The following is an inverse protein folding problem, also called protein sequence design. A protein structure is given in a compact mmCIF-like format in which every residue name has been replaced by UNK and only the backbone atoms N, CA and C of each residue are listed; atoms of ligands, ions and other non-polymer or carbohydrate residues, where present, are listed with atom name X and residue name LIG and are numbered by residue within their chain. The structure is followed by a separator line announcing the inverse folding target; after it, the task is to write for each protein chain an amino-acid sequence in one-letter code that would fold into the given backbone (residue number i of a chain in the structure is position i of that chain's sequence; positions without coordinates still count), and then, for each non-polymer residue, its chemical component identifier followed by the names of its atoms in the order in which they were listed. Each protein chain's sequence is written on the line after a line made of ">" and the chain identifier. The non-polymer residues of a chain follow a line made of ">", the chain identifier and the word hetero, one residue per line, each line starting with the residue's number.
data_IF_828692942545
#
_entry.id   IF_828692942545
#
_cell.length_a   1.000
_cell.length_b   1.000
_cell.length_c   1.000
_cell.angle_alpha   90.00
_cell.angle_beta   90.00
_cell.angle_gamma   90.00
#
_symmetry.space_group_name_H-M   'P 1'
#
loop_
_entity.id
_entity.type
_entity.pdbx_description
1 polymer ?
#
# COMPACT_ATOMS: atom_id res chain seq x y z
N UNK A 1 22.97 42.67 49.54
CA UNK A 1 23.85 41.44 48.47
C UNK A 1 22.16 40.25 48.42
N UNK A 2 21.46 40.82 47.08
CA UNK A 2 20.30 39.96 47.16
C UNK A 2 20.37 38.50 46.40
N UNK A 3 19.70 37.17 46.97
CA UNK A 3 20.05 36.27 47.06
C UNK A 3 19.15 36.01 45.77
N UNK A 4 19.20 35.47 44.31
CA UNK A 4 18.49 35.67 43.34
C UNK A 4 17.67 34.20 43.19
N UNK A 5 17.08 33.49 43.82
CA UNK A 5 16.48 32.58 43.50
C UNK A 5 14.87 32.57 43.37
N UNK A 6 14.94 31.58 42.22
CA UNK A 6 13.46 31.02 41.68
C UNK A 6 13.00 31.56 40.54
N UNK A 7 12.92 31.58 39.26
CA UNK A 7 12.33 31.57 37.99
C UNK A 7 12.92 30.29 37.29
N UNK A 8 13.77 29.66 37.10
CA UNK A 8 14.25 28.40 36.25
C UNK A 8 13.92 27.07 36.32
N UNK A 9 13.33 27.01 37.53
CA UNK A 9 13.28 25.55 37.94
C UNK A 9 11.51 25.13 37.29
N UNK A 10 10.59 26.05 37.39
CA UNK A 10 8.99 25.56 36.79
C UNK A 10 8.88 25.38 35.34
N UNK A 11 10.44 26.15 34.95
CA UNK A 11 10.38 26.19 33.37
C UNK A 11 11.05 24.85 32.61
N UNK A 12 11.55 24.21 33.23
CA UNK A 12 12.70 23.04 33.05
C UNK A 12 11.68 21.91 32.93
N UNK A 13 10.93 21.97 34.60
CA UNK A 13 9.68 20.88 34.64
C UNK A 13 9.08 20.78 33.62
N UNK A 14 8.29 22.18 33.22
CA UNK A 14 7.02 21.86 32.52
C UNK A 14 7.59 21.39 31.15
N UNK A 15 8.82 21.87 30.53
CA UNK A 15 9.44 21.06 29.26
C UNK A 15 9.26 19.56 29.23
N UNK A 16 10.26 19.33 31.13
CA UNK A 16 10.29 17.81 30.62
C UNK A 16 8.70 16.71 30.25
N UNK A 17 7.45 17.47 31.07
CA UNK A 17 6.31 17.50 31.21
C UNK A 17 5.85 16.89 29.56
N UNK A 18 5.96 18.39 28.84
CA UNK A 18 5.45 18.37 27.41
C UNK A 18 6.55 17.59 26.71
N UNK A 19 7.90 17.41 26.68
CA UNK A 19 8.26 16.02 25.97
C UNK A 19 8.11 14.42 26.33
N UNK A 20 7.65 14.59 28.03
CA UNK A 20 7.22 13.52 27.93
C UNK A 20 5.84 12.79 27.05
N UNK A 21 4.55 13.85 26.90
CA UNK A 21 3.35 13.77 26.72
C UNK A 21 3.86 13.62 25.16
N UNK A 22 4.53 14.27 24.57
CA UNK A 22 5.06 14.21 23.04
C UNK A 22 5.74 13.01 22.82
N UNK A 23 6.56 12.18 23.80
CA UNK A 23 6.92 10.80 23.16
C UNK A 23 6.12 9.93 23.61
N UNK A 24 4.80 9.96 24.62
CA UNK A 24 4.02 9.23 24.34
C UNK A 24 2.98 9.15 23.26
N UNK A 25 2.88 10.20 22.39
CA UNK A 25 1.75 10.81 21.86
C UNK A 25 2.45 10.00 20.07
N UNK A 26 3.67 10.39 20.33
CA UNK A 26 4.73 9.72 19.31
C UNK A 26 4.39 8.17 19.33
N UNK A 27 5.12 7.49 20.06
CA UNK A 27 4.81 6.24 20.05
C UNK A 27 3.07 5.58 19.90
N UNK A 28 1.99 6.36 20.22
CA UNK A 28 0.80 5.59 20.36
C UNK A 28 0.77 5.68 18.59
N UNK A 29 0.87 6.97 18.08
CA UNK A 29 0.61 6.96 16.20
C UNK A 29 1.72 6.09 15.66
N UNK A 30 3.26 5.92 16.08
CA UNK A 30 3.77 5.33 15.50
C UNK A 30 2.95 3.17 15.50
N UNK A 31 2.72 3.08 17.22
CA UNK A 31 2.04 1.62 16.94
C UNK A 31 1.08 1.45 16.23
N UNK A 32 -0.04 2.51 16.24
CA UNK A 32 -1.31 2.34 15.30
C UNK A 32 -0.72 2.41 13.54
N UNK A 33 -0.06 2.79 13.56
CA UNK A 33 0.81 3.05 12.49
C UNK A 33 1.31 1.52 11.49
N UNK A 34 2.07 1.08 12.77
CA UNK A 34 2.37 -0.13 12.40
C UNK A 34 1.53 -1.37 12.35
N UNK A 35 0.57 -1.34 12.99
CA UNK A 35 -0.89 -2.04 13.15
C UNK A 35 -1.28 -2.11 12.00
N UNK A 36 -1.76 -0.59 11.15
CA UNK A 36 -2.83 -0.47 10.13
C UNK A 36 -1.79 -0.95 8.59
N UNK A 37 0.01 -0.57 8.93
CA UNK A 37 0.75 -1.16 7.74
C UNK A 37 0.98 -2.75 7.89
N UNK A 38 0.70 -3.20 8.95
CA UNK A 38 1.18 -4.90 8.80
C UNK A 38 -0.04 -5.17 7.96
N UNK A 39 -1.05 -4.84 8.64
CA UNK A 39 -2.55 -4.99 7.77
C UNK A 39 -2.60 -4.72 6.15
N UNK A 40 -1.79 -3.37 5.80
CA UNK A 40 -2.20 -3.64 4.66
C UNK A 40 -1.12 -4.44 3.52
N UNK A 41 0.20 -4.26 4.13
CA UNK A 41 1.67 -5.87 3.90
C UNK A 41 0.54 -6.99 3.73
N UNK A 42 -0.58 -7.40 4.79
CA UNK A 42 -0.83 -8.62 4.64
C UNK A 42 -1.98 -8.61 3.45
N UNK A 43 -2.91 -7.39 3.28
CA UNK A 43 -3.87 -7.15 1.88
C UNK A 43 -2.78 -7.66 0.31
N UNK A 44 -1.48 -6.80 0.43
CA UNK A 44 -0.89 -6.35 -0.82
C UNK A 44 -0.30 -8.12 -0.94
N UNK A 45 -0.06 -8.76 0.03
CA UNK A 45 1.02 -10.07 -0.16
C UNK A 45 -0.02 -11.05 -0.54
N UNK A 46 -0.83 -10.82 0.46
CA UNK A 46 -2.20 -12.40 0.95
C UNK A 46 -3.82 -12.18 0.51
N UNK A 47 -3.99 -10.97 0.79
CA UNK A 47 -5.07 -10.82 0.28
C UNK A 47 -5.73 -10.64 -0.91
N UNK A 48 -4.53 -9.81 -1.31
CA UNK A 48 -5.50 -8.95 -2.72
C UNK A 48 -3.61 -9.47 -3.87
N UNK A 49 -3.09 -10.39 -3.64
CA UNK A 49 -1.57 -10.66 -3.98
C UNK A 49 -1.97 -10.89 -5.58
N UNK A 50 -3.01 -11.48 -6.11
CA UNK A 50 -3.57 -10.97 -8.08
C UNK A 50 -3.24 -9.70 -8.03
N UNK A 51 -3.39 -8.82 -7.53
CA UNK A 51 -3.87 -7.55 -7.80
C UNK A 51 -2.82 -6.72 -7.81
N UNK A 52 -1.75 -7.02 -7.28
CA UNK A 52 -0.23 -6.63 -6.57
C UNK A 52 0.65 -7.57 -7.82
N UNK A 53 0.76 -8.52 -7.97
CA UNK A 53 1.33 -9.47 -9.75
C UNK A 53 0.35 -8.62 -10.52
N UNK A 54 -0.58 -8.05 -10.93
CA UNK A 54 -0.96 -7.54 -12.21
C UNK A 54 -0.57 -6.08 -12.29
N UNK A 55 -0.34 -5.33 -11.40
CA UNK A 55 -0.12 -4.10 -11.15
C UNK A 55 2.24 -4.31 -11.35
N UNK A 56 2.56 -5.34 -10.72
CA UNK A 56 3.94 -5.01 -10.97
C UNK A 56 3.76 -5.26 -12.53
N UNK A 57 3.39 -6.52 -12.53
CA UNK A 57 3.25 -7.19 -14.38
C UNK A 57 3.29 -5.96 -15.35
N UNK A 58 2.26 -5.25 -14.82
CA UNK A 58 1.74 -4.15 -15.64
C UNK A 58 3.07 -3.11 -15.90
N UNK A 59 3.56 -2.25 -15.16
CA UNK A 59 4.26 -1.48 -14.64
C UNK A 59 6.05 -1.97 -14.02
N UNK A 60 6.51 -2.86 -13.79
CA UNK A 60 7.92 -3.28 -13.18
C UNK A 60 8.34 -2.07 -12.29
N UNK A 61 7.06 -2.58 -10.72
CA UNK A 61 7.68 -1.42 -10.34
C UNK A 61 7.21 -1.79 -8.59
N UNK A 62 8.09 -2.05 -7.57
CA UNK A 62 7.94 -2.79 -6.74
C UNK A 62 8.26 -1.60 -5.43
N UNK A 63 8.50 -0.30 -5.94
CA UNK A 63 8.16 0.69 -4.46
C UNK A 63 7.31 0.97 -3.82
N UNK A 64 5.86 0.61 -4.27
CA UNK A 64 5.17 0.41 -3.17
C UNK A 64 5.35 -0.59 -2.13
N UNK A 65 5.95 -1.75 -2.43
CA UNK A 65 5.85 -2.77 -1.25
C UNK A 65 7.23 -2.75 -0.78
N UNK A 66 8.21 -2.08 -0.98
CA UNK A 66 9.83 -1.35 -0.58
C UNK A 66 9.28 -0.60 0.72
N UNK A 67 8.13 0.53 0.43
CA UNK A 67 7.81 1.54 1.41
C UNK A 67 7.24 1.07 2.37
N UNK A 68 6.34 -0.09 2.23
CA UNK A 68 5.66 -1.00 3.46
C UNK A 68 6.84 -1.03 4.33
N UNK A 69 8.01 -2.10 3.70
CA UNK A 69 8.64 -2.74 4.47
C UNK A 69 9.85 -1.88 5.29
N UNK A 70 9.80 -0.47 4.67
CA UNK A 70 10.34 0.43 5.34
C UNK A 70 10.31 1.16 6.11
N UNK A 71 8.91 1.52 5.89
CA UNK A 71 8.02 1.71 7.09
C UNK A 71 7.94 1.16 8.05
N UNK A 72 7.97 -0.02 8.11
CA UNK A 72 7.22 -1.37 9.36
C UNK A 72 8.54 -1.94 9.77
N UNK A 73 10.13 -1.80 9.44
CA UNK A 73 11.27 -1.87 9.84
C UNK A 73 11.52 -0.48 10.78
N UNK A 74 11.48 0.60 10.58
CA UNK A 74 11.68 1.95 10.98
C UNK A 74 11.21 2.07 12.14
N UNK A 75 9.70 1.64 11.94
CA UNK A 75 8.84 1.43 13.22
C UNK A 75 8.91 0.63 14.56
N UNK A 76 9.30 -0.30 13.89
CA UNK A 76 10.15 -1.38 14.89
C UNK A 76 11.06 -1.33 16.06
N UNK A 77 12.33 -0.58 15.07
CA UNK A 77 13.45 -0.19 15.51
C UNK A 77 13.09 0.82 16.70
N UNK A 78 12.47 1.95 16.08
CA UNK A 78 11.81 3.07 17.00
C UNK A 78 10.95 2.76 18.54
N UNK A 79 10.16 1.62 18.09
CA UNK A 79 9.45 1.04 19.38
C UNK A 79 10.32 0.24 20.66
N UNK A 80 11.53 -0.60 19.93
CA UNK A 80 12.21 -1.73 20.89
C UNK A 80 13.25 -0.49 21.41
N UNK A 81 13.35 0.35 20.79
CA UNK A 81 14.64 1.63 21.57
C UNK A 81 14.20 2.26 22.86
N UNK A 82 12.94 2.61 22.06
CA UNK A 82 12.18 3.31 23.08
C UNK A 82 11.80 2.76 24.63
N UNK A 83 11.43 1.28 24.54
CA UNK A 83 10.94 0.71 25.75
C UNK A 83 12.39 -0.01 26.30
N UNK A 84 13.57 -0.14 25.52
CA UNK A 84 14.96 -0.25 26.29
C UNK A 84 15.60 1.36 26.56
N UNK A 85 15.40 2.11 26.42
CA UNK A 85 16.03 3.64 27.03
C UNK A 85 15.60 4.07 27.92
N UNK A 86 14.21 3.71 28.57
CA UNK A 86 12.85 3.75 29.60
C UNK A 86 13.41 3.28 31.19
N UNK A 87 13.98 2.13 30.37
CA UNK A 87 14.62 1.02 31.49
C UNK A 87 15.69 1.64 32.26
N UNK A 88 16.85 1.84 31.71
CA UNK A 88 18.25 1.49 32.11
C UNK A 88 18.33 3.34 32.45
N UNK A 89 17.24 4.11 32.42
CA UNK A 89 17.51 5.36 33.12
C UNK A 89 17.00 5.53 34.27
N UNK A 90 16.41 4.49 35.17
CA UNK A 90 16.63 4.14 36.42
C UNK A 90 17.74 3.62 37.42
N UNK A 91 18.43 3.08 36.60
CA UNK A 91 19.37 2.24 37.29
C UNK A 91 20.59 2.98 37.76
N UNK A 92 21.02 4.68 37.39
CA UNK A 92 22.66 5.56 37.94
C UNK A 92 21.92 7.06 37.78
N UNK A 93 22.66 6.63 38.82
CA UNK A 93 22.83 8.49 39.21
C UNK A 93 23.96 8.86 38.93
N UNK A 94 23.98 10.02 38.10
CA UNK A 94 25.03 11.01 37.75
C UNK A 94 26.10 11.22 36.78
N UNK A 95 26.13 10.03 35.66
CA UNK A 95 27.79 10.65 35.37
C UNK A 95 27.31 10.62 33.37
N UNK A 96 25.78 10.16 33.27
CA UNK A 96 25.91 9.95 31.94
C UNK A 96 25.05 10.70 30.72
N UNK A 97 25.11 12.19 30.89
CA UNK A 97 24.12 13.16 29.95
C UNK A 97 24.75 13.80 28.72
N UNK A 98 26.14 13.01 28.43
CA UNK A 98 25.88 13.34 27.27
C UNK A 98 26.91 12.78 26.15
N UNK A 99 27.14 11.43 26.46
CA UNK A 99 26.84 9.95 25.48
C UNK A 99 25.99 9.81 25.34
N UNK A 100 24.71 9.62 25.61
CA UNK A 100 23.45 9.46 25.05
C UNK A 100 22.70 9.78 24.82
N UNK A 101 23.27 11.46 24.64
CA UNK A 101 22.63 12.95 23.83
C UNK A 101 23.37 12.54 21.94
N UNK A 102 24.10 12.52 21.82
CA UNK A 102 25.21 12.16 20.60
C UNK A 102 24.15 10.86 20.16
N UNK A 103 24.04 9.75 20.77
CA UNK A 103 23.29 8.33 20.20
C UNK A 103 22.30 8.89 19.84
N UNK A 104 20.89 9.57 21.13
CA UNK A 104 20.18 9.60 21.00
C UNK A 104 19.12 10.84 19.58
N UNK A 105 20.35 11.77 19.66
CA UNK A 105 20.42 12.49 18.38
C UNK A 105 20.44 11.87 16.68
N UNK A 106 21.84 11.17 16.41
CA UNK A 106 21.71 10.79 15.60
C UNK A 106 20.90 9.13 14.82
N UNK A 107 20.06 8.59 16.73
CA UNK A 107 19.11 7.77 16.27
C UNK A 107 17.59 8.70 15.56
N UNK A 108 17.56 9.38 16.07
CA UNK A 108 16.35 10.19 16.06
C UNK A 108 16.36 10.81 14.53
N UNK A 109 17.24 11.50 14.19
CA UNK A 109 17.74 11.39 12.68
C UNK A 109 17.72 10.67 11.66
N UNK A 110 18.44 9.46 12.17
CA UNK A 110 17.98 8.23 11.32
C UNK A 110 17.08 7.71 11.24
N UNK A 111 15.90 7.58 12.52
CA UNK A 111 14.16 7.49 11.89
C UNK A 111 13.08 8.36 11.31
N UNK A 112 13.76 10.17 11.39
CA UNK A 112 13.64 11.15 10.08
C UNK A 112 13.69 10.56 9.03
N UNK A 113 14.79 9.83 8.57
CA UNK A 113 15.34 9.40 7.35
C UNK A 113 14.72 8.42 7.05
N UNK A 114 14.53 7.35 7.53
CA UNK A 114 13.72 6.10 7.17
C UNK A 114 12.50 6.20 6.51
N UNK A 115 11.87 7.03 7.74
CA UNK A 115 10.86 7.16 7.62
C UNK A 115 10.04 8.28 6.08
N UNK A 116 10.79 9.25 6.29
CA UNK A 116 11.20 10.19 4.69
C UNK A 116 11.71 9.31 3.17
N UNK A 117 12.11 8.22 3.50
CA UNK A 117 12.79 7.39 2.48
C UNK A 117 11.20 6.45 1.97
N UNK A 118 10.71 6.01 2.74
CA UNK A 118 9.41 5.34 2.75
C UNK A 118 8.59 6.19 2.36
N UNK A 119 7.73 7.54 3.24
CA UNK A 119 7.16 8.92 2.11
C UNK A 119 7.21 9.03 0.87
N UNK A 120 8.63 9.01 0.65
CA UNK A 120 8.88 8.82 -0.94
C UNK A 120 9.05 7.96 -2.24
N UNK A 121 9.00 6.86 -1.03
CA UNK A 121 9.01 5.91 -2.22
C UNK A 121 7.44 5.76 -2.46
N UNK A 122 6.75 6.11 -1.55
CA UNK A 122 4.98 6.24 -1.69
C UNK A 122 4.79 7.23 -2.29
N UNK A 123 5.28 8.18 -2.77
CA UNK A 123 4.84 9.34 -3.81
C UNK A 123 5.08 9.18 -5.11
N UNK A 124 6.65 8.21 -5.07
CA UNK A 124 6.64 8.21 -6.08
C UNK A 124 6.14 7.09 -6.81
N UNK A 125 6.17 5.81 -6.22
CA UNK A 125 5.20 5.10 -6.97
C UNK A 125 3.64 5.33 -7.40
N UNK A 126 3.08 6.40 -5.85
CA UNK A 126 2.01 7.42 -6.45
C UNK A 126 1.96 8.26 -8.26
N UNK A 127 3.11 9.05 -8.27
CA UNK A 127 3.06 9.62 -8.91
C UNK A 127 3.76 9.30 -10.28
N UNK A 128 4.31 8.08 -10.37
CA UNK A 128 5.22 7.53 -11.70
C UNK A 128 4.39 6.32 -12.13
N UNK A 129 4.32 5.94 -11.24
CA UNK A 129 3.81 4.11 -11.45
C UNK A 129 2.47 4.10 -12.14
N UNK A 130 1.35 4.16 -10.81
CA UNK A 130 -0.25 4.14 -11.41
C UNK A 130 -0.35 4.85 -12.53
N UNK A 131 -0.19 6.09 -12.97
CA UNK A 131 -0.21 6.36 -14.27
C UNK A 131 0.03 5.37 -15.50
N UNK A 132 1.12 4.80 -15.36
CA UNK A 132 1.31 4.04 -16.15
C UNK A 132 0.78 2.66 -16.23
N UNK A 133 -0.05 2.24 -14.91
CA UNK A 133 -0.93 0.90 -14.90
C UNK A 133 -1.81 0.67 -16.27
N UNK A 134 -2.72 2.00 -15.99
CA UNK A 134 -3.90 1.71 -17.55
C UNK A 134 -2.96 1.62 -18.79
N UNK A 135 -1.92 1.90 -19.46
CA UNK A 135 -1.52 1.36 -20.74
C UNK A 135 -0.57 0.01 -20.34
N UNK A 136 -0.17 -0.19 -19.45
CA UNK A 136 0.67 -1.22 -18.78
C UNK A 136 -0.33 -2.08 -19.06
N UNK A 137 -1.92 -2.88 -18.09
CA UNK A 137 -2.81 -3.59 -18.44
C UNK A 137 -3.53 -3.55 -19.81
N UNK A 138 -3.36 -2.34 -20.66
CA UNK A 138 -3.93 -2.69 -21.91
C UNK A 138 -2.51 -3.07 -22.57
N UNK A 139 -1.66 -3.34 -22.48
CA UNK A 139 -0.19 -4.35 -22.74
C UNK A 139 -0.55 -5.23 -22.94
N UNK A 140 -1.08 -6.02 -21.58
CA UNK A 140 -1.40 -7.45 -21.23
C UNK A 140 -2.71 -8.53 -21.76
N UNK A 141 -3.12 -7.48 -22.39
CA UNK A 141 -4.53 -8.13 -23.16
C UNK A 141 -4.17 -8.96 -24.38
N UNK A 142 -3.69 -8.52 -25.43
CA UNK A 142 -3.37 -8.83 -26.73
C UNK A 142 -2.42 -9.69 -27.03
N UNK A 143 -1.39 -10.04 -26.05
CA UNK A 143 -0.58 -11.06 -26.00
C UNK A 143 -0.57 -12.65 -25.78
N UNK A 144 0.04 -13.65 -25.95
CA UNK A 144 -0.41 -15.01 -25.82
C UNK A 144 -0.68 -15.06 -24.14
N UNK A 145 -0.16 -14.18 -23.39
CA UNK A 145 0.00 -13.51 -21.92
C UNK A 145 -1.36 -13.88 -21.38
N UNK A 146 -2.59 -13.98 -22.03
CA UNK A 146 -4.12 -14.16 -21.18
C UNK A 146 -4.30 -15.15 -21.12
N UNK A 147 -4.17 -16.31 -22.41
CA UNK A 147 -5.06 -17.01 -22.57
C UNK A 147 -4.02 -18.71 -23.15
N UNK A 148 -3.72 -19.51 -22.99
CA UNK A 148 -2.81 -20.31 -23.55
C UNK A 148 -3.59 -20.70 -24.84
N UNK A 149 -2.43 -20.61 -25.89
CA UNK A 149 -2.89 -21.00 -27.62
C UNK A 149 -3.15 -22.29 -27.62
N UNK A 150 -3.54 -23.28 -26.91
CA UNK A 150 -4.14 -24.79 -27.34
C UNK A 150 -5.31 -24.29 -28.11
N UNK A 151 -5.71 -24.37 -29.51
CA UNK A 151 -6.19 -23.73 -30.34
C UNK A 151 -7.24 -24.85 -30.40
N UNK A 152 -8.82 -25.34 -30.18
CA UNK A 152 -9.64 -26.03 -30.10
C UNK A 152 -10.66 -26.93 -28.89
N UNK A 153 -9.66 -26.17 -27.30
CA UNK A 153 -10.64 -26.76 -26.53
C UNK A 153 -11.91 -25.70 -26.30
N UNK A 154 -12.90 -26.74 -26.05
CA UNK A 154 -14.40 -26.29 -25.26
C UNK A 154 -13.93 -25.21 -23.95
N UNK A 155 -12.87 -25.50 -23.65
CA UNK A 155 -12.86 -24.82 -22.26
C UNK A 155 -11.94 -24.00 -22.22
N UNK A 156 -11.87 -22.40 -22.45
CA UNK A 156 -10.59 -21.35 -22.42
C UNK A 156 -9.69 -21.49 -21.29
N UNK A 157 -8.46 -22.32 -21.45
CA UNK A 157 -7.45 -22.37 -20.46
C UNK A 157 -6.16 -20.91 -20.04
N UNK A 158 -7.00 -20.01 -19.24
CA UNK A 158 -6.15 -19.12 -18.52
C UNK A 158 -4.78 -19.43 -18.49
N UNK A 159 -4.28 -18.14 -19.05
CA UNK A 159 -2.67 -18.31 -18.50
C UNK A 159 -2.43 -17.67 -17.16
N UNK A 160 -1.69 -17.80 -15.96
CA UNK A 160 -1.57 -17.16 -15.04
C UNK A 160 -1.99 -15.51 -14.86
N UNK A 161 -1.62 -14.83 -15.79
CA UNK A 161 -2.20 -13.81 -16.11
C UNK A 161 -3.61 -13.18 -16.29
N UNK A 162 -3.91 -14.44 -17.13
CA UNK A 162 -5.49 -14.16 -17.17
C UNK A 162 -6.43 -14.54 -16.37
N UNK A 163 -5.69 -15.08 -15.11
CA UNK A 163 -6.42 -15.66 -14.27
C UNK A 163 -6.54 -14.45 -13.36
N UNK A 164 -5.45 -13.46 -12.86
CA UNK A 164 -5.31 -12.20 -12.39
C UNK A 164 -6.30 -11.31 -12.63
N UNK A 165 -6.04 -11.12 -14.45
CA UNK A 165 -7.52 -10.06 -14.91
C UNK A 165 -8.79 -11.05 -14.49
N UNK A 166 -8.81 -12.00 -14.34
CA UNK A 166 -10.23 -12.87 -14.09
C UNK A 166 -10.71 -12.80 -12.73
N UNK A 167 -9.58 -12.51 -11.95
CA UNK A 167 -9.63 -12.20 -10.75
C UNK A 167 -10.24 -10.58 -10.19
N UNK A 168 -9.45 -9.71 -11.25
CA UNK A 168 -9.81 -8.24 -10.97
C UNK A 168 -11.28 -8.28 -11.92
N UNK A 169 -11.67 -8.73 -12.58
CA UNK A 169 -13.14 -8.64 -12.92
C UNK A 169 -14.64 -8.98 -12.27
N UNK A 170 -13.90 -10.42 -11.42
CA UNK A 170 -15.10 -11.22 -10.37
C UNK A 170 -14.84 -10.39 -9.53
N UNK A 171 -13.83 -10.11 -9.18
CA UNK A 171 -13.95 -8.87 -7.48
C UNK A 171 -14.80 -7.73 -7.71
N UNK A 172 -14.33 -7.08 -8.77
CA UNK A 172 -14.85 -5.83 -8.38
C UNK A 172 -15.81 -5.66 -9.62
N UNK A 173 -16.76 -6.57 -10.50
CA UNK A 173 -17.31 -6.56 -11.13
C UNK A 173 -17.11 -5.40 -12.40
N UNK A 174 -15.89 -5.82 -13.12
CA UNK A 174 -15.44 -4.77 -14.41
C UNK A 174 -15.15 -5.66 -15.02
N UNK A 175 -15.49 -5.28 -16.26
CA UNK A 175 -14.60 -5.55 -17.69
C UNK A 175 -13.58 -4.51 -18.32
N UNK A 176 -12.46 -5.29 -18.81
CA UNK A 176 -11.56 -4.66 -19.58
C UNK A 176 -10.60 -3.24 -18.72
N UNK A 177 -10.14 -2.63 -19.39
CA UNK A 177 -9.17 -1.34 -18.91
C UNK A 177 -9.55 0.17 -19.40
N UNK A 178 -10.10 -0.14 -20.33
CA UNK A 178 -10.77 0.94 -21.36
C UNK A 178 -12.43 1.03 -21.04
N UNK A 179 -13.29 2.14 -20.40
CA UNK A 179 -14.70 2.48 -20.81
C UNK A 179 -15.26 2.23 -22.43
N UNK A 180 -14.77 0.87 -22.99
CA UNK A 180 -15.03 0.86 -24.41
C UNK A 180 -16.17 -0.21 -24.56
N UNK A 181 -16.74 -1.17 -23.94
CA UNK A 181 -17.53 -2.40 -23.78
C UNK A 181 -16.29 -3.18 -24.06
N UNK A 182 -15.29 -3.47 -23.71
CA UNK A 182 -14.25 -4.69 -23.63
C UNK A 182 -13.92 -4.56 -25.19
N UNK A 183 -13.73 -3.24 -26.05
CA UNK A 183 -13.34 -3.14 -27.08
C UNK A 183 -11.86 -3.43 -27.89
N UNK A 184 -10.95 -3.45 -26.41
CA UNK A 184 -9.46 -4.06 -26.25
C UNK A 184 -9.35 -5.45 -26.78
N UNK A 185 -10.45 -6.20 -26.60
CA UNK A 185 -10.71 -7.99 -26.21
C UNK A 185 -10.63 -8.11 -27.67
N UNK A 186 -11.50 -7.16 -28.70
CA UNK A 186 -11.88 -7.84 -30.07
C UNK A 186 -10.51 -7.11 -30.83
N UNK A 187 -9.91 -5.86 -30.24
CA UNK A 187 -8.48 -5.26 -30.99
C UNK A 187 -7.41 -6.59 -30.63
N UNK A 188 -8.09 -7.29 -29.79
CA UNK A 188 -6.96 -8.27 -29.54
C UNK A 188 -6.98 -9.68 -30.30
N UNK A 189 -8.23 -9.63 -30.97
CA UNK A 189 -8.19 -11.05 -31.72
C UNK A 189 -9.05 -12.14 -31.35
N UNK A 190 -9.57 -12.00 -29.76
CA UNK A 190 -9.67 -12.79 -29.04
C UNK A 190 -11.03 -14.14 -29.82
N UNK A 191 -11.69 -13.27 -30.94
CA UNK A 191 -12.73 -13.89 -31.45
C UNK A 191 -12.15 -14.78 -32.50
N UNK A 192 -10.86 -14.43 -32.91
CA UNK A 192 -9.85 -15.15 -34.54
C UNK A 192 -9.62 -16.45 -33.76
N UNK A 193 -8.88 -15.95 -32.51
CA UNK A 193 -7.88 -17.01 -31.59
C UNK A 193 -8.59 -18.28 -30.48
N UNK A 194 -9.65 -17.43 -30.01
CA UNK A 194 -9.97 -18.05 -29.01
C UNK A 194 -11.57 -18.79 -29.16
N UNK A 195 -12.64 -18.08 -30.11
CA UNK A 195 -13.82 -18.05 -30.69
C UNK A 195 -14.51 -17.23 -29.28
N UNK A 196 -14.55 -16.38 -28.77
CA UNK A 196 -15.06 -15.61 -27.87
C UNK A 196 -14.44 -14.30 -27.96
N UNK A 197 -15.57 -13.45 -27.85
CA UNK A 197 -15.46 -11.57 -27.97
C UNK A 197 -14.62 -11.09 -26.96
N UNK A 198 -14.78 -11.56 -25.48
CA UNK A 198 -14.26 -11.59 -24.64
C UNK A 198 -14.04 -12.52 -23.07
N UNK A 199 -13.38 -12.31 -22.28
CA UNK A 199 -13.68 -13.47 -21.29
C UNK A 199 -14.79 -13.32 -20.85
N UNK A 200 -15.24 -14.83 -19.94
CA UNK A 200 -16.40 -14.80 -19.67
C UNK A 200 -16.92 -13.98 -18.00
N UNK A 201 -15.44 -13.95 -17.40
CA UNK A 201 -15.63 -13.21 -16.13
C UNK A 201 -16.40 -11.64 -16.26
N UNK A 202 -15.94 -10.84 -17.65
CA UNK A 202 -16.38 -9.59 -17.97
C UNK A 202 -18.10 -10.30 -17.55
N UNK A 203 -19.01 -11.11 -17.28
CA UNK A 203 -20.30 -11.48 -17.60
C UNK A 203 -20.91 -11.36 -15.98
N UNK A 204 -21.76 -11.23 -15.93
CA UNK A 204 -22.58 -11.51 -14.64
C UNK A 204 -22.80 -13.11 -14.43
N UNK A 205 -22.04 -13.72 -13.44
CA UNK A 205 -22.30 -15.23 -13.32
C UNK A 205 -23.01 -15.25 -12.00
N UNK A 206 -23.75 -16.78 -12.39
CA UNK A 206 -24.51 -17.45 -11.55
C UNK A 206 -24.67 -17.84 -9.88
N UNK A 207 -23.01 -18.12 -9.73
CA UNK A 207 -23.24 -18.23 -8.45
C UNK A 207 -21.74 -17.89 -8.05
N UNK A 208 -21.39 -17.03 -8.14
CA UNK A 208 -19.68 -16.00 -7.38
C UNK A 208 -19.04 -17.24 -6.18
N UNK A 209 -19.96 -17.60 -5.53
CA UNK A 209 -18.88 -18.15 -4.52
C UNK A 209 -18.49 -19.20 -4.52
N UNK A 210 -19.41 -19.82 -5.77
CA UNK A 210 -19.10 -21.42 -6.37
C UNK A 210 -18.13 -21.62 -7.89
N UNK A 211 -18.06 -20.72 -8.78
CA UNK A 211 -17.21 -19.85 -9.49
C UNK A 211 -16.00 -19.88 -9.44
N UNK A 212 -15.11 -20.46 -9.87
CA UNK A 212 -13.52 -20.52 -9.62
C UNK A 212 -13.26 -19.19 -10.31
N UNK A 213 -13.17 -18.10 -10.05
CA UNK A 213 -12.45 -17.58 -11.05
C UNK A 213 -11.20 -17.61 -11.67
N UNK A 214 -10.45 -18.40 -11.12
CA UNK A 214 -9.44 -19.08 -12.32
C UNK A 214 -9.95 -19.17 -13.60
N UNK A 215 -10.92 -20.10 -13.43
CA UNK A 215 -11.70 -20.55 -14.41
C UNK A 215 -12.86 -20.65 -14.53
N UNK A 216 -13.29 -19.46 -15.43
CA UNK A 216 -14.71 -18.70 -15.64
C UNK A 216 -15.14 -19.51 -16.59
N UNK A 217 -16.31 -19.79 -17.10
CA UNK A 217 -16.33 -20.67 -18.05
C UNK A 217 -17.81 -20.14 -18.30
N UNK A 218 -18.38 -20.42 -19.56
CA UNK A 218 -19.64 -20.39 -20.26
C UNK A 218 -20.62 -20.56 -19.12
N UNK A 219 -20.48 -21.80 -18.90
CA UNK A 219 -21.72 -22.54 -17.71
C UNK A 219 -21.55 -21.99 -16.19
N UNK A 220 -20.78 -21.10 -15.65
CA UNK A 220 -20.37 -20.23 -15.04
C UNK A 220 -21.19 -18.84 -15.47
N UNK A 221 -21.49 -18.22 -16.27
CA UNK A 221 -22.97 -17.55 -16.52
C UNK A 221 -23.93 -17.17 -16.39
N UNK A 222 -24.69 -15.96 -15.90
CA UNK A 222 -26.00 -16.10 -15.99
C UNK A 222 -26.67 -16.49 -17.47
N UNK A 223 -26.59 -15.72 -18.27
CA UNK A 223 -27.05 -15.68 -19.74
C UNK A 223 -25.93 -15.16 -20.90
N UNK A 224 -25.05 -15.94 -21.24
CA UNK A 224 -24.26 -16.20 -21.95
C UNK A 224 -24.43 -15.28 -23.02
N UNK A 225 -25.98 -15.59 -23.51
CA UNK A 225 -26.43 -14.89 -25.26
C UNK A 225 -26.55 -13.34 -25.01
N UNK A 226 -27.08 -12.89 -23.25
CA UNK A 226 -27.27 -11.46 -23.23
C UNK A 226 -25.80 -10.81 -22.74
N UNK A 227 -24.88 -11.52 -22.67
CA UNK A 227 -23.64 -10.75 -22.47
C UNK A 227 -23.26 -10.62 -23.20
N UNK A 228 -22.96 -11.70 -24.10
CA UNK A 228 -22.67 -11.53 -25.50
C UNK A 228 -22.93 -10.14 -26.49
N UNK A 229 -24.21 -9.82 -26.18
CA UNK A 229 -24.92 -8.45 -26.97
C UNK A 229 -24.57 -7.32 -25.98
N UNK A 230 -23.98 -7.28 -25.09
CA UNK A 230 -23.82 -5.66 -23.98
C UNK A 230 -24.46 -5.36 -23.20
N UNK A 231 -25.51 -6.38 -22.65
CA UNK A 231 -26.88 -6.07 -22.15
C UNK A 231 -26.41 -5.33 -20.77
N UNK A 232 -27.41 -4.23 -20.47
CA UNK A 232 -26.79 -3.91 -19.16
C UNK A 232 -26.81 -4.47 -18.15
N UNK A 233 -27.40 -5.73 -17.83
CA UNK A 233 -27.79 -6.72 -16.54
C UNK A 233 -26.96 -8.11 -16.63
N UNK A 234 -26.28 -8.00 -17.83
CA UNK A 234 -25.39 -9.14 -18.16
C UNK A 234 -23.76 -9.38 -18.09
N UNK A 235 -23.89 -7.48 -18.17
CA UNK A 235 -22.41 -7.49 -18.94
C UNK A 235 -21.74 -6.40 -17.84
N UNK A 236 -20.31 -6.40 -17.30
CA UNK A 236 -19.83 -5.49 -16.10
C UNK A 236 -19.41 -4.23 -17.23
N UNK A 237 -20.05 -2.88 -16.97
CA UNK A 237 -19.44 -2.29 -17.77
C UNK A 237 -18.88 -1.13 -17.55
N UNK A 238 -18.46 -1.10 -15.97
CA UNK A 238 -17.27 -0.65 -15.37
C UNK A 238 -16.20 -0.96 -16.24
N UNK A 239 -15.17 -0.12 -16.18
CA UNK A 239 -13.65 -0.31 -15.99
C UNK A 239 -12.79 -1.17 -14.90
N UNK A 240 -12.08 -1.85 -15.23
CA UNK A 240 -11.62 -2.90 -14.20
C UNK A 240 -9.84 -1.46 -13.42
N UNK A 241 -9.81 -0.75 -14.96
CA UNK A 241 -8.74 0.28 -14.36
C UNK A 241 -9.09 1.12 -13.21
N UNK A 242 -9.93 1.70 -12.72
CA UNK A 242 -10.74 2.68 -12.21
C UNK A 242 -10.22 1.53 -10.70
N UNK A 243 -10.62 -0.10 -10.51
CA UNK A 243 -10.80 -0.62 -9.34
C UNK A 243 -9.28 -0.57 -8.86
N UNK A 244 -8.57 -1.27 -9.87
CA UNK A 244 -6.93 -0.79 -9.71
C UNK A 244 -6.42 0.22 -9.20
N UNK A 245 -6.30 1.22 -9.63
CA UNK A 245 -6.05 1.99 -9.74
C UNK A 245 -6.51 3.08 -8.03
N UNK A 246 -7.41 2.79 -7.55
CA UNK A 246 -8.19 3.33 -6.56
C UNK A 246 -7.77 2.55 -5.27
N UNK A 247 -7.42 1.00 -5.64
CA UNK A 247 -7.06 0.40 -4.38
C UNK A 247 -4.97 0.53 -4.42
N UNK A 248 -4.66 1.00 -5.41
CA UNK A 248 -3.09 1.23 -5.26
C UNK A 248 -3.05 2.63 -4.85
N UNK A 249 -3.94 3.29 -5.42
CA UNK A 249 -3.99 4.92 -4.51
C UNK A 249 -4.12 5.22 -3.13
N UNK A 250 -5.38 4.09 -2.81
CA UNK A 250 -5.35 4.64 -0.89
C UNK A 250 -4.18 3.34 -0.05
N UNK A 251 -3.38 2.53 -0.87
CA UNK A 251 -2.37 1.63 -0.57
C UNK A 251 -1.19 2.92 -0.18
N UNK A 252 -0.72 3.49 -1.70
CA UNK A 252 -0.04 4.74 -1.45
C UNK A 252 -0.20 5.99 -0.65
N UNK A 253 -1.16 6.38 -0.60
CA UNK A 253 -2.08 7.32 -0.05
C UNK A 253 -1.41 7.07 1.89
N UNK A 254 -2.00 5.77 2.31
CA UNK A 254 -1.93 5.23 3.63
C UNK A 254 -0.16 5.67 3.76
N UNK A 255 0.55 4.78 3.55
CA UNK A 255 2.03 5.25 3.16
C UNK A 255 2.05 6.82 3.53
N UNK A 256 2.20 7.70 2.86
CA UNK A 256 1.97 9.21 2.32
C UNK A 256 2.12 9.74 3.47
N UNK A 257 1.12 9.54 3.74
CA UNK A 257 -0.21 10.28 5.01
C UNK A 257 0.21 9.75 5.78
N UNK A 258 0.41 8.61 6.54
CA UNK A 258 1.42 8.01 8.04
C UNK A 258 2.98 8.47 8.37
N UNK A 259 3.60 8.31 7.16
CA UNK A 259 4.75 9.10 7.12
C UNK A 259 4.60 10.75 7.82
N UNK A 260 4.02 11.21 7.20
CA UNK A 260 3.56 12.48 7.20
C UNK A 260 3.84 13.19 8.57
N UNK A 261 2.70 12.61 8.88
CA UNK A 261 1.93 12.67 10.25
C UNK A 261 3.23 12.12 11.36
N UNK A 262 3.94 10.82 11.14
CA UNK A 262 5.10 10.80 12.14
C UNK A 262 6.38 11.65 11.89
N UNK A 263 6.49 12.32 10.54
CA UNK A 263 7.73 13.16 10.42
C UNK A 263 7.81 14.71 10.95
N UNK A 264 5.94 14.92 11.07
CA UNK A 264 6.17 16.40 11.84
C UNK A 264 6.06 15.59 13.34
N UNK A 265 6.00 15.01 14.06
CA UNK A 265 5.58 14.70 15.48
C UNK A 265 7.13 14.41 16.02
N UNK A 266 7.86 13.44 15.31
CA UNK A 266 9.27 13.68 15.46
C UNK A 266 10.35 14.38 15.46
N UNK A 267 9.87 15.39 14.12
CA UNK A 267 10.50 16.82 13.88
C UNK A 267 10.25 17.80 15.83
N UNK A 268 9.11 17.33 15.98
CA UNK A 268 8.47 18.61 16.99
C UNK A 268 8.87 17.61 17.99
N UNK A 269 9.22 16.49 18.45
CA UNK A 269 9.87 15.71 20.04
C UNK A 269 11.37 16.25 19.73
N UNK A 270 12.03 16.05 18.24
CA UNK A 270 13.48 16.63 18.48
C UNK A 270 13.43 17.72 18.49
N UNK A 271 13.13 18.84 18.38
CA UNK A 271 12.98 20.59 18.86
C UNK A 271 12.97 20.74 19.94
N UNK A 272 12.18 19.65 20.54
CA UNK A 272 11.87 20.12 22.06
C UNK A 272 13.03 19.11 22.80
N UNK A 273 13.69 18.27 22.55
CA UNK A 273 14.47 17.29 23.19
C UNK A 273 15.84 18.46 22.79
N UNK A 274 16.35 18.93 21.88
CA UNK A 274 17.73 20.00 21.13
C UNK A 274 17.07 21.42 22.40
N UNK A 275 15.92 22.03 22.66
CA UNK A 275 15.84 22.82 23.23
C UNK A 275 16.14 22.42 24.62
N UNK A 276 15.92 21.36 25.33
CA UNK A 276 16.01 21.56 26.55
C UNK A 276 17.56 20.58 26.64
N UNK A 277 18.16 20.50 25.81
CA UNK A 277 19.54 20.14 25.69
C UNK A 277 20.52 21.12 25.89
N UNK A 278 19.88 22.41 25.27
CA UNK A 278 20.73 23.65 25.06
C UNK A 278 20.67 24.49 26.12
N UNK A 279 19.27 24.70 26.37
CA UNK A 279 18.74 25.64 27.65
C UNK A 279 18.77 25.33 29.08
N UNK A 280 18.70 23.60 29.27
CA UNK A 280 19.03 23.38 30.75
C UNK A 280 20.31 23.01 31.33
#
# INVERSE_FOLDING_TARGET
>A
MAKGEGKGSGIIGCLFCVSLIFGILVSVVALIGLFVAIWHTWDLLYGNDELLSLANLAVDDERLEDAYYVFIAFTLIAQFLSCVGGRNKQSDEGKGSQQSSCAGTAFSLALIAGHMASGILGVLYKDEAIPLVRTGMESLIPNASYMNPEGGAVTPEYTKMGEYFNYLQVKYECCGVVETNAKEYFDAYFEDRYKMKFPYACCVLKDKKNSSWRQVNHEDVEDPTRCSNFERNYFHKNTCYRYERDWLTDKSNFIIGYNFALLVLNIGSFGLLVFAMCCG
#
